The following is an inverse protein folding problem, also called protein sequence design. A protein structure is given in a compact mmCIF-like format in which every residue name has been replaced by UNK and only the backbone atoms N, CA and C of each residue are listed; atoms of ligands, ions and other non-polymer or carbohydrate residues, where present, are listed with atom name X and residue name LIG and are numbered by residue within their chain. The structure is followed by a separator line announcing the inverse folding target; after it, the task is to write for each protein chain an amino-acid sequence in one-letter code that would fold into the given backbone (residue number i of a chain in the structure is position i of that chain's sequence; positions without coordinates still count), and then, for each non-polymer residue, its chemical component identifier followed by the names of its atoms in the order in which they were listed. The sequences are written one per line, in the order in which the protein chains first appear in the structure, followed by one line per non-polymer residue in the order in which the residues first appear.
data_IF_232513599302
#
_entry.id   IF_232513599302
#
_cell.length_a   1.000
_cell.length_b   1.000
_cell.length_c   1.000
_cell.angle_alpha   90.00
_cell.angle_beta   90.00
_cell.angle_gamma   90.00
#
_symmetry.space_group_name_H-M   'P 1'
#
loop_
_entity.id
_entity.type
_entity.pdbx_description
1 polymer ?
#
# COMPACT_ATOMS: atom_id res chain seq x y z
N UNK A 1 26.26 -17.80 -77.84
CA UNK A 1 25.04 -17.64 -77.61
C UNK A 1 24.69 -19.30 -77.04
N UNK A 2 23.38 -19.32 -76.25
CA UNK A 2 22.75 -18.57 -75.77
C UNK A 2 22.32 -19.96 -74.21
N UNK A 3 21.59 -18.95 -73.21
CA UNK A 3 20.60 -19.88 -72.40
C UNK A 3 20.37 -19.20 -71.16
N UNK A 4 19.38 -18.59 -70.95
CA UNK A 4 18.19 -18.91 -69.91
C UNK A 4 18.83 -19.34 -68.14
N UNK A 5 18.21 -18.66 -67.12
CA UNK A 5 17.05 -18.63 -66.92
C UNK A 5 16.47 -19.38 -66.03
N UNK A 6 16.31 -18.36 -64.75
CA UNK A 6 14.95 -19.10 -63.92
C UNK A 6 15.27 -18.44 -62.66
N UNK A 7 14.77 -17.41 -61.98
CA UNK A 7 13.71 -17.34 -61.23
C UNK A 7 13.28 -18.23 -60.27
N UNK A 8 13.83 -17.54 -58.91
CA UNK A 8 13.76 -17.48 -57.56
C UNK A 8 12.97 -16.77 -56.68
N UNK A 9 11.35 -17.15 -56.27
CA UNK A 9 10.88 -16.43 -56.17
C UNK A 9 11.19 -15.50 -54.65
N UNK A 10 10.95 -14.55 -54.17
CA UNK A 10 11.28 -14.21 -52.52
C UNK A 10 10.48 -14.49 -51.82
N UNK A 11 10.99 -15.09 -50.77
CA UNK A 11 10.63 -15.78 -49.54
C UNK A 11 10.11 -14.83 -48.65
N UNK A 12 8.96 -14.46 -48.29
CA UNK A 12 8.35 -13.82 -47.45
C UNK A 12 9.15 -12.97 -46.04
N UNK A 13 9.14 -12.46 -45.46
CA UNK A 13 9.61 -12.19 -44.62
C UNK A 13 8.37 -11.65 -43.59
N UNK A 14 8.11 -12.62 -42.69
CA UNK A 14 7.11 -12.57 -41.88
C UNK A 14 7.37 -13.78 -40.34
N UNK A 15 7.54 -13.43 -39.48
CA UNK A 15 7.02 -14.53 -38.62
C UNK A 15 8.65 -14.78 -37.52
N UNK A 16 9.22 -13.33 -37.14
CA UNK A 16 10.15 -13.53 -36.63
C UNK A 16 10.67 -12.37 -35.65
N UNK A 17 9.73 -11.51 -35.01
CA UNK A 17 9.91 -10.56 -34.66
C UNK A 17 8.78 -10.66 -33.21
N UNK A 18 7.90 -11.63 -32.64
CA UNK A 18 6.95 -11.62 -31.68
C UNK A 18 7.43 -11.82 -30.16
N UNK A 19 8.65 -12.31 -29.91
CA UNK A 19 9.05 -13.17 -28.80
C UNK A 19 10.38 -12.54 -28.19
N UNK A 20 10.62 -11.34 -28.72
CA UNK A 20 11.13 -10.24 -28.04
C UNK A 20 10.95 -9.40 -26.90
N UNK A 21 9.26 -9.18 -26.66
CA UNK A 21 9.04 -7.79 -26.16
C UNK A 21 8.37 -8.53 -24.40
N UNK A 22 8.88 -9.47 -24.06
CA UNK A 22 8.28 -10.11 -22.86
C UNK A 22 9.07 -9.84 -21.20
N UNK A 23 10.47 -9.86 -21.81
CA UNK A 23 12.02 -9.67 -21.02
C UNK A 23 12.21 -8.36 -20.85
N UNK A 24 11.23 -7.33 -20.61
CA UNK A 24 10.91 -6.08 -19.77
C UNK A 24 11.36 -6.68 -17.99
N UNK A 25 12.59 -6.88 -17.71
CA UNK A 25 13.30 -6.46 -16.42
C UNK A 25 12.40 -5.63 -15.69
N UNK A 26 11.74 -6.48 -14.31
CA UNK A 26 11.08 -5.11 -13.30
C UNK A 26 12.49 -4.36 -13.01
N UNK A 27 13.22 -3.63 -13.42
CA UNK A 27 14.12 -2.63 -13.14
C UNK A 27 13.72 -2.09 -12.11
N UNK A 28 13.82 -2.30 -10.53
CA UNK A 28 13.56 -1.92 -9.48
C UNK A 28 14.43 -0.46 -9.37
N UNK A 29 13.96 0.37 -9.46
CA UNK A 29 14.26 1.78 -9.59
C UNK A 29 14.83 1.86 -8.48
N UNK A 30 16.15 2.07 -8.40
CA UNK A 30 17.15 1.99 -7.15
C UNK A 30 17.68 3.66 -6.83
N UNK A 31 16.77 4.37 -6.15
CA UNK A 31 16.95 5.62 -5.98
C UNK A 31 18.32 6.06 -4.99
N UNK A 32 19.03 6.94 -4.97
CA UNK A 32 20.14 7.21 -4.44
C UNK A 32 19.82 8.59 -3.55
N UNK A 33 20.51 8.11 -2.62
CA UNK A 33 20.21 9.52 -1.45
C UNK A 33 21.20 9.48 -0.39
N UNK A 34 21.87 10.81 -0.55
CA UNK A 34 22.77 11.18 0.36
C UNK A 34 22.35 11.48 1.71
N UNK A 35 23.31 10.66 2.70
CA UNK A 35 23.68 11.15 4.21
C UNK A 35 24.83 11.21 4.71
N UNK A 36 24.60 12.49 5.15
CA UNK A 36 25.79 12.69 6.47
C UNK A 36 25.95 11.87 7.92
N UNK A 37 26.74 11.71 8.31
CA UNK A 37 27.54 11.44 10.06
C UNK A 37 26.42 12.51 10.95
N UNK A 38 26.02 12.06 11.84
CA UNK A 38 25.83 13.39 12.91
C UNK A 38 26.44 12.78 13.80
N UNK A 39 27.49 14.33 14.40
CA UNK A 39 28.01 13.95 15.93
C UNK A 39 27.26 14.80 16.72
N UNK A 40 26.48 15.63 16.47
CA UNK A 40 25.50 15.95 17.55
C UNK A 40 23.91 15.91 17.60
N UNK A 41 24.27 14.67 19.25
CA UNK A 41 22.74 14.33 19.44
C UNK A 41 22.36 15.13 20.11
N UNK A 42 20.66 14.53 19.72
CA UNK A 42 19.48 15.21 21.24
C UNK A 42 18.97 16.45 20.21
N UNK A 43 17.84 16.41 21.63
CA UNK A 43 16.83 17.63 21.17
C UNK A 43 17.12 19.17 20.13
N UNK A 44 18.40 19.59 20.86
CA UNK A 44 18.12 20.97 20.26
C UNK A 44 19.16 20.65 18.76
N UNK A 45 19.89 20.03 18.84
CA UNK A 45 20.27 19.66 17.50
C UNK A 45 19.23 19.34 15.85
N UNK A 46 18.93 18.19 16.46
CA UNK A 46 17.45 18.18 15.68
C UNK A 46 16.60 19.25 15.40
N UNK A 47 16.28 20.22 16.20
CA UNK A 47 15.53 21.23 15.93
C UNK A 47 16.46 22.11 15.17
N UNK A 48 17.47 22.51 14.87
CA UNK A 48 18.41 23.03 14.37
C UNK A 48 18.57 22.87 12.63
N UNK A 49 18.28 21.37 12.54
CA UNK A 49 18.87 20.62 11.54
C UNK A 49 17.60 21.05 10.84
N UNK A 50 16.32 20.37 11.83
CA UNK A 50 15.09 20.66 10.27
C UNK A 50 15.21 22.15 9.81
N UNK A 51 15.21 22.90 10.97
CA UNK A 51 15.37 24.78 10.47
C UNK A 51 15.98 24.92 9.32
N UNK A 52 17.09 24.54 9.07
CA UNK A 52 18.11 24.27 7.99
C UNK A 52 17.67 23.17 6.83
N UNK A 53 16.58 22.47 7.32
CA UNK A 53 16.19 22.13 5.51
C UNK A 53 16.18 20.25 5.22
N UNK A 54 17.36 20.01 7.14
CA UNK A 54 17.91 18.57 6.79
C UNK A 54 17.09 17.99 8.18
N UNK A 55 16.59 16.63 7.49
CA UNK A 55 15.74 15.46 8.56
C UNK A 55 16.96 14.94 8.98
N UNK A 56 17.02 14.89 10.42
CA UNK A 56 17.37 13.34 11.17
C UNK A 56 16.97 12.17 10.99
N UNK A 57 17.58 11.44 11.08
CA UNK A 57 16.91 9.75 11.02
C UNK A 57 18.48 8.56 11.59
N UNK A 58 17.92 7.60 11.48
CA UNK A 58 18.76 6.56 12.22
C UNK A 58 18.90 5.26 11.23
N UNK A 59 20.60 5.11 10.90
CA UNK A 59 20.66 4.07 10.02
C UNK A 59 21.37 2.65 11.04
N UNK A 60 20.52 1.34 11.01
CA UNK A 60 20.77 0.00 11.60
C UNK A 60 20.72 -1.24 10.15
N UNK A 61 21.00 -1.85 11.13
CA UNK A 61 21.09 -3.57 10.50
C UNK A 61 22.18 -3.93 9.97
N UNK A 62 22.36 -5.61 9.39
CA UNK A 62 23.52 -6.30 9.17
C UNK A 62 24.83 -6.18 9.97
N UNK A 63 24.11 -6.26 11.17
CA UNK A 63 25.31 -6.19 12.38
C UNK A 63 26.06 -5.19 12.96
N UNK A 64 26.14 -4.26 11.53
CA UNK A 64 26.41 -2.44 12.09
C UNK A 64 25.61 -1.79 12.94
N UNK A 65 26.59 -1.71 14.00
CA UNK A 65 25.73 -0.66 14.75
C UNK A 65 24.66 0.65 14.04
N UNK A 66 23.86 1.05 15.09
CA UNK A 66 23.27 2.12 14.80
C UNK A 66 24.28 3.54 14.69
N UNK A 67 24.19 4.00 13.40
CA UNK A 67 24.51 5.35 13.04
C UNK A 67 23.64 6.66 12.88
N UNK A 68 23.71 7.53 13.69
CA UNK A 68 23.00 8.70 13.41
C UNK A 68 23.40 9.40 12.30
N UNK A 69 22.16 9.48 11.50
CA UNK A 69 22.53 10.40 9.86
C UNK A 69 21.53 11.79 9.74
N UNK A 70 21.56 12.04 8.93
CA UNK A 70 20.84 13.42 8.65
C UNK A 70 20.95 13.31 6.44
N UNK A 71 19.89 13.58 6.48
CA UNK A 71 19.38 13.64 5.27
C UNK A 71 19.00 14.70 4.72
N UNK A 72 19.03 15.56 3.56
CA UNK A 72 18.14 16.51 3.02
C UNK A 72 16.95 16.47 2.76
N UNK A 73 16.07 17.46 2.90
CA UNK A 73 14.46 17.47 2.67
C UNK A 73 13.97 16.96 1.79
N UNK A 74 14.69 17.41 0.88
CA UNK A 74 14.47 17.89 -0.81
C UNK A 74 14.69 16.22 -1.19
N UNK A 75 15.85 15.64 -0.83
CA UNK A 75 16.07 14.42 -1.38
C UNK A 75 15.24 12.97 -0.88
N UNK A 76 14.96 13.30 0.26
CA UNK A 76 13.93 12.23 1.00
C UNK A 76 12.53 12.28 0.30
N UNK A 77 12.16 13.71 0.23
CA UNK A 77 10.86 14.01 -0.49
C UNK A 77 10.89 12.73 -1.90
N UNK A 78 11.89 13.23 -2.65
CA UNK A 78 11.80 12.89 -4.19
C UNK A 78 12.06 11.22 -4.01
N UNK A 79 12.76 10.70 -3.21
CA UNK A 79 12.70 9.31 -2.92
C UNK A 79 11.43 8.59 -2.19
N UNK A 80 10.43 9.04 -1.81
CA UNK A 80 9.73 9.15 -0.89
C UNK A 80 8.26 9.29 -2.41
N UNK A 81 8.47 10.01 -3.22
CA UNK A 81 7.28 10.36 -3.98
C UNK A 81 7.42 9.20 -5.24
N UNK A 82 8.39 8.50 -5.47
CA UNK A 82 8.18 7.78 -6.43
C UNK A 82 7.13 6.86 -6.56
N UNK A 83 6.61 5.60 -6.98
CA UNK A 83 5.71 4.58 -6.86
C UNK A 83 5.84 3.52 -5.73
N UNK A 84 7.03 2.87 -5.63
CA UNK A 84 7.35 2.36 -4.60
C UNK A 84 7.07 3.34 -2.96
N UNK A 85 6.82 4.29 -2.95
CA UNK A 85 6.68 5.44 -2.14
C UNK A 85 7.58 5.17 -0.88
N UNK A 86 6.83 4.41 0.46
CA UNK A 86 7.31 4.09 1.63
C UNK A 86 8.30 3.32 1.54
N UNK A 87 8.31 2.01 0.79
CA UNK A 87 8.52 0.78 0.59
C UNK A 87 9.83 -0.03 -0.65
N UNK A 88 10.09 1.62 -1.27
CA UNK A 88 11.09 1.72 -1.67
C UNK A 88 12.27 0.70 -1.37
N UNK A 89 12.99 0.01 -1.84
CA UNK A 89 14.49 0.15 -1.79
C UNK A 89 15.42 1.12 -1.91
N UNK A 90 16.23 1.21 -1.12
CA UNK A 90 17.24 2.78 -1.89
C UNK A 90 18.24 2.81 -1.73
N UNK A 91 18.81 3.19 -2.60
CA UNK A 91 20.42 3.06 -2.30
C UNK A 91 20.93 5.00 -1.20
N UNK A 92 21.21 3.94 -0.15
CA UNK A 92 22.32 5.22 1.00
C UNK A 92 23.76 5.49 0.32
N UNK A 93 24.19 6.66 0.25
CA UNK A 93 25.62 6.75 -0.04
C UNK A 93 25.96 7.98 1.83
N UNK A 94 26.88 7.04 2.31
CA UNK A 94 27.23 7.78 3.61
C UNK A 94 28.63 7.62 3.66
N UNK A 95 28.85 8.81 3.38
CA UNK A 95 30.49 9.11 3.04
C UNK A 95 30.79 8.41 2.06
N UNK A 96 32.10 7.41 1.87
CA UNK A 96 32.37 6.66 0.64
C UNK A 96 31.59 5.77 0.95
N UNK A 97 30.92 5.07 1.57
CA UNK A 97 30.15 3.68 1.95
C UNK A 97 28.72 4.00 1.40
N UNK A 98 28.60 3.09 -0.12
CA UNK A 98 27.12 3.01 -0.61
C UNK A 98 26.12 1.37 -0.09
N UNK A 99 25.41 1.35 0.23
CA UNK A 99 24.58 0.27 1.24
C UNK A 99 23.19 0.16 1.00
N UNK A 100 22.41 -0.68 0.18
CA UNK A 100 21.17 -0.79 0.37
C UNK A 100 20.41 -1.12 1.69
N UNK A 101 19.09 0.27 1.51
CA UNK A 101 18.37 0.60 2.78
C UNK A 101 17.00 0.21 2.23
N UNK A 102 16.06 0.00 3.23
CA UNK A 102 14.72 0.57 3.30
C UNK A 102 14.09 1.25 4.38
N UNK A 103 12.92 1.72 3.87
CA UNK A 103 12.22 2.59 5.24
C UNK A 103 11.50 1.91 5.95
N UNK A 104 11.85 1.91 7.64
CA UNK A 104 11.37 1.42 8.42
C UNK A 104 10.29 1.98 9.11
N UNK A 105 10.80 3.16 9.05
CA UNK A 105 9.70 4.33 10.40
C UNK A 105 9.65 5.55 9.64
N UNK A 106 8.53 6.31 9.28
CA UNK A 106 8.78 7.51 8.85
C UNK A 106 7.69 8.25 10.14
N UNK A 107 8.11 9.55 10.78
CA UNK A 107 7.74 10.11 11.43
C UNK A 107 7.19 11.42 10.93
N UNK A 108 5.85 11.51 10.78
CA UNK A 108 5.69 12.92 9.99
C UNK A 108 4.27 13.72 11.09
N UNK A 109 4.61 15.37 11.00
CA UNK A 109 4.19 16.46 11.60
C UNK A 109 2.37 15.84 11.48
N UNK A 110 1.52 16.16 12.77
CA UNK A 110 0.16 15.73 12.46
C UNK A 110 -0.38 16.56 11.47
N UNK A 111 0.24 17.73 11.52
CA UNK A 111 -0.84 19.16 10.75
C UNK A 111 0.23 19.61 9.70
N UNK A 112 1.73 19.85 9.58
CA UNK A 112 2.23 19.85 8.39
C UNK A 112 2.26 18.52 7.16
N UNK A 113 2.27 18.11 7.64
CA UNK A 113 2.48 16.37 7.00
C UNK A 113 3.99 16.47 6.60
N UNK A 114 5.00 16.93 6.80
CA UNK A 114 6.45 17.09 6.69
C UNK A 114 7.10 15.89 7.75
N UNK A 115 7.74 15.23 6.77
CA UNK A 115 8.68 14.15 7.97
C UNK A 115 9.78 14.92 8.69
N UNK A 116 9.56 14.84 10.31
CA UNK A 116 10.35 15.10 11.51
C UNK A 116 11.37 14.14 11.62
N UNK A 117 11.59 12.51 11.61
CA UNK A 117 12.20 11.68 11.47
C UNK A 117 12.17 10.12 10.71
N UNK A 118 13.20 9.99 10.24
CA UNK A 118 12.84 8.76 9.56
C UNK A 118 13.98 7.29 10.07
N UNK A 119 13.88 6.21 9.81
CA UNK A 119 14.68 5.12 10.09
C UNK A 119 14.83 4.12 8.88
N UNK A 120 15.89 4.51 8.59
CA UNK A 120 16.48 3.41 7.83
C UNK A 120 17.34 2.04 8.22
N UNK A 121 16.57 1.19 7.84
CA UNK A 121 17.10 -0.39 8.17
C UNK A 121 18.40 -0.93 6.64
N UNK A 122 19.48 -0.95 7.05
CA UNK A 122 20.15 -1.55 6.23
C UNK A 122 19.59 -2.77 5.53
N UNK A 123 19.92 -3.58 4.67
CA UNK A 123 19.29 -5.06 4.31
C UNK A 123 20.22 -5.50 3.08
N UNK A 124 20.03 -6.80 3.05
CA UNK A 124 20.63 -7.76 2.08
C UNK A 124 19.57 -8.11 0.73
N UNK A 125 19.70 -8.05 -0.19
CA UNK A 125 18.83 -8.29 -1.26
C UNK A 125 17.92 -9.63 -1.22
N UNK A 126 18.48 -10.74 -0.31
CA UNK A 126 18.18 -12.22 -0.11
C UNK A 126 17.58 -12.03 1.08
N UNK A 127 17.32 -10.80 2.02
CA UNK A 127 16.77 -11.01 3.41
C UNK A 127 15.70 -11.00 3.62
N UNK A 128 14.86 -12.03 4.42
CA UNK A 128 13.54 -11.49 4.50
C UNK A 128 13.53 -10.64 5.33
N UNK A 129 12.73 -8.98 5.63
CA UNK A 129 12.22 -8.05 5.74
C UNK A 129 10.54 -8.02 6.13
N UNK A 130 10.74 -7.46 7.48
CA UNK A 130 8.98 -7.04 7.35
C UNK A 130 8.93 -5.82 7.29
N UNK A 131 8.11 -5.64 6.76
CA UNK A 131 7.75 -3.95 6.35
C UNK A 131 5.88 -3.62 6.35
N UNK A 132 5.66 -2.60 6.42
CA UNK A 132 3.93 -2.02 6.32
C UNK A 132 3.68 -1.73 5.03
N UNK A 133 2.62 -2.72 4.47
CA UNK A 133 2.34 -2.45 3.21
C UNK A 133 0.88 -1.58 2.99
N UNK A 134 0.53 -0.49 2.30
CA UNK A 134 -0.82 -0.05 2.30
C UNK A 134 -1.62 -0.76 1.66
N UNK A 135 -3.10 -1.00 1.87
CA UNK A 135 -4.08 -1.70 1.38
C UNK A 135 -5.34 -0.70 0.66
N UNK A 136 -5.39 -1.05 -0.59
CA UNK A 136 -6.20 -0.12 -1.31
C UNK A 136 -7.60 -0.80 -1.57
N UNK A 137 -8.45 -0.36 -1.23
CA UNK A 137 -9.90 -1.03 -2.20
C UNK A 137 -10.19 -0.96 -3.48
N UNK A 138 -10.35 -2.22 -3.90
CA UNK A 138 -10.86 -2.06 -5.80
C UNK A 138 -11.87 -2.91 -5.84
N UNK A 139 -12.35 -1.87 -6.63
CA UNK A 139 -13.89 -2.78 -7.57
C UNK A 139 -14.87 -1.38 -6.27
N UNK A 140 -15.92 -2.26 -6.89
CA UNK A 140 -17.49 -1.61 -6.71
C UNK A 140 -18.11 -2.62 -5.80
N UNK A 141 -18.65 -2.38 -4.13
CA UNK A 141 -19.73 -3.60 -4.03
C UNK A 141 -20.81 -2.87 -4.40
N UNK A 142 -21.65 -3.72 -5.21
CA UNK A 142 -22.50 -3.37 -6.02
C UNK A 142 -23.45 -3.68 -4.99
N UNK A 143 -23.44 -5.16 -4.74
CA UNK A 143 -24.84 -5.62 -3.71
C UNK A 143 -25.01 -4.67 -2.14
N UNK A 144 -23.56 -4.13 -1.88
CA UNK A 144 -23.71 -3.09 -0.47
C UNK A 144 -24.55 -1.57 -1.36
N UNK A 145 -24.15 -1.16 -2.23
CA UNK A 145 -24.81 -0.24 -3.01
C UNK A 145 -26.45 0.04 -2.86
N UNK A 146 -26.69 -1.32 -3.56
CA UNK A 146 -28.28 -1.66 -4.40
C UNK A 146 -29.08 -1.77 -2.73
N UNK A 147 -28.69 -1.84 -1.57
CA UNK A 147 -29.17 -2.00 -0.69
C UNK A 147 -28.89 -1.02 0.52
N UNK A 148 -28.49 0.59 -0.12
CA UNK A 148 -28.34 1.37 0.66
C UNK A 148 -27.00 1.53 1.59
N UNK A 149 -26.64 0.09 1.50
CA UNK A 149 -25.08 0.15 2.25
C UNK A 149 -24.25 1.16 1.88
N UNK A 150 -23.44 0.94 2.93
CA UNK A 150 -21.77 1.79 2.70
C UNK A 150 -20.67 0.79 3.28
N UNK A 151 -19.50 0.79 2.41
CA UNK A 151 -18.38 0.16 2.72
C UNK A 151 -17.46 0.88 3.35
N UNK A 152 -17.17 0.41 4.99
CA UNK A 152 -16.18 1.04 5.68
C UNK A 152 -14.64 0.54 5.57
N UNK A 153 -13.78 1.15 5.14
CA UNK A 153 -12.19 0.35 5.55
C UNK A 153 -11.89 0.47 6.74
N UNK A 154 -11.59 -0.68 7.17
CA UNK A 154 -11.35 -0.99 8.93
C UNK A 154 -9.43 -0.85 8.93
N UNK A 155 -8.74 -1.75 7.88
CA UNK A 155 -7.32 -1.58 7.91
C UNK A 155 -7.10 -0.81 6.61
N UNK A 156 -5.89 0.18 6.98
CA UNK A 156 -5.14 1.10 6.16
C UNK A 156 -4.05 0.01 5.90
N UNK A 157 -3.25 -0.61 6.58
CA UNK A 157 -1.94 -1.42 6.04
C UNK A 157 -1.88 -2.55 6.90
N UNK A 158 -1.54 -3.40 6.22
CA UNK A 158 -0.84 -5.01 6.66
C UNK A 158 0.91 -4.83 7.04
N UNK A 159 0.89 -5.22 7.93
CA UNK A 159 2.33 -5.97 8.34
C UNK A 159 2.83 -7.29 7.70
N UNK A 160 3.35 -7.58 6.43
CA UNK A 160 4.21 -8.31 5.72
C UNK A 160 5.78 -8.70 6.09
N UNK A 161 5.57 -10.24 5.93
CA UNK A 161 7.19 -10.55 5.84
C UNK A 161 7.45 -10.91 4.38
N UNK A 162 8.03 -10.45 3.37
CA UNK A 162 8.50 -10.65 2.13
C UNK A 162 10.38 -10.67 2.15
N UNK A 163 10.90 -10.70 1.07
CA UNK A 163 12.44 -10.52 0.42
C UNK A 163 12.76 -9.60 0.56
N UNK A 164 13.57 -8.59 0.25
CA UNK A 164 13.91 -7.31 0.20
C UNK A 164 13.73 -6.64 -0.86
N UNK A 165 13.74 -7.83 -1.99
CA UNK A 165 14.27 -7.59 -3.71
C UNK A 165 12.65 -8.01 -4.37
N UNK A 166 11.85 -8.05 -3.17
CA UNK A 166 10.72 -8.61 -3.87
C UNK A 166 9.01 -7.46 -3.00
N UNK A 167 9.35 -6.56 -2.09
CA UNK A 167 8.46 -5.67 -1.77
C UNK A 167 7.45 -5.29 -2.21
N UNK A 168 5.92 -5.53 -2.48
CA UNK A 168 4.87 -5.00 -3.31
C UNK A 168 4.91 -3.58 -2.95
N UNK A 169 4.01 -2.54 -3.41
CA UNK A 169 4.32 -1.40 -3.03
C UNK A 169 2.61 -0.83 -2.39
N UNK A 170 1.57 -1.63 -2.81
CA UNK A 170 0.34 -1.48 -2.05
C UNK A 170 -0.03 -3.49 -2.26
N UNK A 171 -1.21 -3.43 -1.58
CA UNK A 171 -1.98 -4.50 -1.97
C UNK A 171 -3.48 -4.03 -1.96
N UNK A 172 -3.82 -4.79 -3.24
CA UNK A 172 -5.11 -4.62 -3.48
C UNK A 172 -6.47 -5.56 -2.68
N UNK A 173 -7.10 -4.84 -2.20
CA UNK A 173 -8.05 -5.90 -1.42
C UNK A 173 -9.58 -5.56 -2.50
N UNK A 174 -10.05 -6.31 -3.39
CA UNK A 174 -11.53 -6.33 -4.38
C UNK A 174 -12.53 -6.78 -3.51
N UNK A 175 -13.41 -5.52 -3.39
CA UNK A 175 -14.60 -5.70 -2.56
C UNK A 175 -16.13 -5.88 -3.45
N UNK A 176 -15.65 -5.94 -4.80
CA UNK A 176 -16.77 -6.36 -5.96
C UNK A 176 -17.75 -7.33 -5.11
N UNK A 177 -17.62 -8.51 -4.68
CA UNK A 177 -18.24 -9.26 -4.42
C UNK A 177 -18.81 -9.19 -2.32
N UNK A 178 -18.59 -8.06 -1.86
CA UNK A 178 -18.57 -8.05 -0.74
C UNK A 178 -20.10 -7.80 -0.10
N UNK A 179 -20.91 -8.40 0.84
CA UNK A 179 -22.78 -8.39 0.23
C UNK A 179 -22.55 -7.88 2.15
N UNK A 180 -23.91 -7.10 2.14
CA UNK A 180 -24.57 -6.93 3.77
C UNK A 180 -23.97 -7.67 4.56
N UNK A 181 -23.63 -7.03 5.90
CA UNK A 181 -23.07 -7.92 6.84
C UNK A 181 -21.95 -8.91 6.92
N UNK A 182 -21.24 -8.77 5.51
CA UNK A 182 -20.12 -9.13 5.70
C UNK A 182 -18.61 -8.63 5.84
N UNK A 183 -17.61 -8.84 6.24
CA UNK A 183 -16.64 -8.06 6.31
C UNK A 183 -15.33 -8.92 5.60
N UNK A 184 -14.70 -8.09 4.48
CA UNK A 184 -13.67 -8.67 4.18
C UNK A 184 -12.53 -8.92 4.78
N UNK A 185 -11.76 -10.04 4.85
CA UNK A 185 -10.76 -10.22 5.98
C UNK A 185 -9.31 -10.42 5.72
N UNK A 186 -8.28 -10.36 6.67
CA UNK A 186 -6.89 -10.46 5.90
C UNK A 186 -6.95 -12.06 5.67
N UNK A 187 -6.96 -13.06 5.47
CA UNK A 187 -6.97 -14.21 4.90
C UNK A 187 -7.75 -14.15 3.21
N UNK A 188 -8.73 -13.54 3.41
CA UNK A 188 -9.11 -13.51 1.60
C UNK A 188 -8.40 -12.59 0.43
N UNK A 189 -7.25 -12.22 1.32
CA UNK A 189 -6.81 -11.35 0.37
C UNK A 189 -5.64 -11.88 -0.53
N UNK A 190 -6.14 -11.66 -1.82
CA UNK A 190 -5.14 -12.28 -2.86
C UNK A 190 -3.61 -11.53 -3.07
N UNK A 191 -2.85 -12.57 -1.89
CA UNK A 191 -0.92 -11.45 -1.58
C UNK A 191 -0.46 -12.75 -2.87
N UNK A 192 0.26 -12.48 -3.55
CA UNK A 192 0.93 -12.76 -4.46
C UNK A 192 2.20 -14.15 -3.70
N UNK A 193 3.04 -14.69 -4.66
CA UNK A 193 3.59 -15.76 -4.14
C UNK A 193 4.99 -14.81 -3.13
N UNK A 194 5.33 -15.85 -2.16
CA UNK A 194 6.69 -15.37 -1.00
C UNK A 194 6.11 -14.46 -0.48
N UNK A 195 4.87 -13.90 -0.23
CA UNK A 195 4.53 -12.76 0.93
C UNK A 195 3.53 -13.50 2.39
N UNK A 196 4.36 -13.65 3.61
CA UNK A 196 3.66 -14.02 4.42
C UNK A 196 3.23 -12.95 5.06
N UNK A 197 2.01 -12.46 5.80
CA UNK A 197 0.76 -11.92 6.48
C UNK A 197 1.37 -12.25 7.89
N UNK A 198 1.87 -11.27 8.52
CA UNK A 198 2.02 -11.17 9.62
C UNK A 198 1.18 -10.54 10.47
N UNK A 199 0.28 -9.45 10.24
CA UNK A 199 -1.19 -9.41 10.98
C UNK A 199 -1.94 -10.48 10.97
N UNK A 200 -2.66 -10.77 11.80
CA UNK A 200 -3.82 -11.43 11.99
C UNK A 200 -4.93 -11.79 10.96
N UNK A 201 -4.94 -12.93 10.28
CA UNK A 201 -5.67 -13.21 9.35
C UNK A 201 -7.17 -13.20 9.74
N UNK A 202 -8.05 -13.22 10.69
CA UNK A 202 -9.41 -12.68 11.10
C UNK A 202 -9.74 -11.18 11.41
N UNK A 203 -8.61 -10.54 10.96
CA UNK A 203 -9.34 -8.48 10.94
C UNK A 203 -9.58 -8.37 9.92
N UNK A 204 -10.70 -7.61 10.02
CA UNK A 204 -11.76 -7.04 9.25
C UNK A 204 -10.38 -6.09 8.32
N UNK A 205 -10.38 -5.76 6.95
CA UNK A 205 -10.14 -5.23 6.16
C UNK A 205 -11.35 -3.89 5.48
N UNK A 206 -11.74 -4.76 5.20
CA UNK A 206 -13.64 -4.04 5.08
C UNK A 206 -14.89 -4.60 5.40
N UNK A 207 -15.74 -3.63 6.26
CA UNK A 207 -17.16 -4.07 6.00
C UNK A 207 -17.99 -3.76 5.72
N UNK A 208 -19.43 -3.88 5.02
CA UNK A 208 -20.58 -3.85 4.97
C UNK A 208 -21.20 -2.98 5.61
N UNK A 209 -21.86 -1.94 6.14
CA UNK A 209 -22.97 -1.18 7.27
C UNK A 209 -24.14 -0.37 6.22
N UNK A 210 -25.52 -0.47 7.03
CA UNK A 210 -26.45 0.25 6.46
C UNK A 210 -26.32 1.88 6.90
N UNK A 211 -26.76 2.47 5.84
CA UNK A 211 -26.15 3.95 6.08
C UNK A 211 -27.34 4.45 7.36
N UNK A 212 -27.28 5.43 8.07
CA UNK A 212 -27.89 5.95 9.22
C UNK A 212 -29.96 5.91 8.60
N UNK A 213 -29.69 6.92 6.67
CA UNK A 213 -30.71 7.18 6.20
C UNK A 213 -31.04 5.71 5.93
N UNK A 214 -30.91 4.16 5.51
CA UNK A 214 -31.62 3.44 4.73
C UNK A 214 -31.67 2.76 5.78
N UNK A 215 -31.47 2.59 7.52
CA UNK A 215 -32.22 2.11 8.52
C UNK A 215 -33.28 2.57 9.17
N UNK A 216 -33.24 4.63 8.61
CA UNK A 216 -34.20 5.32 9.12
C UNK A 216 -35.62 4.66 7.89
N UNK A 217 -35.61 4.69 6.90
CA UNK A 217 -35.75 4.07 6.01
C UNK A 217 -36.53 2.72 6.04
N UNK A 218 -35.81 1.66 6.10
CA UNK A 218 -36.71 0.55 6.73
C UNK A 218 -37.37 0.58 7.93
N UNK A 219 -36.93 1.07 9.38
CA UNK A 219 -37.85 1.27 10.24
C UNK A 219 -39.12 2.17 10.02
N UNK A 220 -38.96 2.96 8.70
CA UNK A 220 -40.83 3.69 8.36
C UNK A 220 -41.68 2.84 7.68
N UNK A 221 -40.90 1.54 6.95
CA UNK A 221 -41.75 1.07 6.22
C UNK A 221 -42.53 -0.47 7.47
N UNK A 222 -41.48 -0.86 7.98
CA UNK A 222 -42.29 -1.99 9.08
C UNK A 222 -42.69 -1.16 10.11
N UNK A 223 -42.86 0.11 10.65
CA UNK A 223 -43.77 0.93 11.21
C UNK A 223 -45.17 0.92 10.28
N UNK A 224 -45.36 0.71 9.26
CA UNK A 224 -46.59 1.07 8.79
C UNK A 224 -47.78 -0.03 8.31
N UNK A 225 -47.28 -1.18 9.24
CA UNK A 225 -47.90 -2.47 8.58
C UNK A 225 -48.71 -3.04 10.02
N UNK A 226 -48.69 -2.10 11.06
CA UNK A 226 -49.44 -2.34 12.67
C UNK A 226 -50.43 -1.58 13.14
N UNK A 227 -50.67 -0.79 12.42
CA UNK A 227 -51.87 0.19 13.21
C UNK A 227 -53.06 -0.17 11.91
N UNK A 228 -53.71 -1.64 12.13
CA UNK A 228 -54.99 -1.60 11.38
C UNK A 228 -55.92 -2.94 11.80
N UNK A 229 -56.16 -3.19 13.43
CA UNK A 229 -57.73 -3.77 13.56
C UNK A 229 -57.66 -3.62 15.38
N UNK A 230 -58.86 -3.38 15.64
CA UNK A 230 -59.50 -4.00 16.69
C UNK A 230 -60.20 -2.31 17.81
N UNK A 231 -60.88 -1.91 16.94
CA UNK A 231 -61.65 -1.22 18.29
C UNK A 231 -63.29 -1.35 17.84
N UNK A 232 -63.95 -1.79 18.11
CA UNK A 232 -65.53 -1.90 18.31
C UNK A 232 -65.92 -2.49 19.63
N UNK A 233 -66.80 -1.89 20.20
CA UNK A 233 -67.98 -2.34 21.42
C UNK A 233 -67.67 -2.24 22.85
N UNK A 234 -67.99 -2.34 23.50
CA UNK A 234 -69.09 -1.99 23.96
C UNK A 234 -70.02 -1.10 25.33
N UNK A 235 -70.48 -0.66 24.53
CA UNK A 235 -71.16 0.54 25.86
C UNK A 235 -72.23 -0.78 27.28
N UNK A 236 -71.59 -0.05 28.57
CA UNK A 236 -73.47 -0.07 29.37
C UNK A 236 -73.02 -0.09 30.78
N UNK A 237 -73.11 1.19 31.39
CA UNK A 237 -74.11 0.80 32.63
C UNK A 237 -73.80 -0.02 34.05
N UNK A 238 -73.41 0.98 34.96
CA UNK A 238 -73.86 1.62 36.00
C UNK A 238 -73.37 2.23 37.30
#
# INVERSE_FOLDING_TARGET
SPARGRSGVPGTPGERNQETSQAMSQQTETIAISAQVRTEIGSGAAIRERQEGRIPGILYGLDKGNVPITVERADLRHALATEHGENAMLTLTVGDEVVPVIVKELQRHPVRRNVTHFDLQRVSATQQVTVVVPLYLVGTAKAVIAEGGMVERKLSNIEVRVRADSIPERIEADISELTMGRSLQVQDLNLGDGIKVLTDGRKAVASAHLTRAAVVATNAVEGEGAEGEGAEGEEASA
#
